data_IF_596632031562
#
_entry.id   IF_596632031562
#
_cell.length_a   1.000
_cell.length_b   1.000
_cell.length_c   1.000
_cell.angle_alpha   90.00
_cell.angle_beta   90.00
_cell.angle_gamma   90.00
#
_symmetry.space_group_name_H-M   'P 1'
#
loop_
_entity.id
_entity.type
_entity.pdbx_description
1 polymer ?
#
# COMPACT_ATOMS: atom_id res chain seq x y z
N UNK A 1 1.13 12.78 11.62
CA UNK A 1 1.58 11.54 10.91
C UNK A 1 2.97 11.98 10.13
N UNK A 2 3.39 10.71 10.00
CA UNK A 2 4.63 10.52 8.75
C UNK A 2 4.46 11.39 7.66
N UNK A 3 3.40 11.56 7.07
CA UNK A 3 2.44 11.60 5.58
C UNK A 3 2.70 13.07 5.76
N UNK A 4 1.83 13.94 6.55
CA UNK A 4 1.41 15.60 7.14
C UNK A 4 3.52 15.81 6.93
N UNK A 5 4.39 15.27 7.76
CA UNK A 5 5.62 16.10 7.76
C UNK A 5 6.44 16.04 5.93
N UNK A 6 6.29 14.74 5.44
CA UNK A 6 6.22 14.71 4.31
C UNK A 6 5.83 16.17 3.65
N UNK A 7 4.66 16.36 3.77
CA UNK A 7 4.15 16.82 3.17
C UNK A 7 4.56 18.35 3.21
N UNK A 8 4.26 19.06 4.86
CA UNK A 8 5.10 20.30 4.91
C UNK A 8 6.56 20.08 4.84
N UNK A 9 7.35 19.26 4.84
CA UNK A 9 8.44 19.70 4.51
C UNK A 9 8.82 19.76 2.63
N UNK A 10 8.03 19.28 2.02
CA UNK A 10 8.04 19.43 0.98
C UNK A 10 6.74 20.89 0.20
N UNK A 11 6.61 21.10 0.92
CA UNK A 11 6.33 22.59 1.09
C UNK A 11 6.62 23.78 1.19
N UNK A 12 7.68 23.83 2.09
CA UNK A 12 8.18 24.75 2.83
C UNK A 12 9.68 24.52 1.48
N UNK A 13 10.01 23.45 1.40
CA UNK A 13 11.30 23.64 0.64
C UNK A 13 11.51 22.21 -0.71
N UNK A 14 10.31 22.35 -1.32
CA UNK A 14 10.11 22.02 -2.58
C UNK A 14 10.80 20.13 -2.59
N UNK A 15 11.58 19.83 -1.54
CA UNK A 15 11.86 18.27 -1.30
C UNK A 15 11.15 17.33 -1.68
N UNK A 16 11.09 16.69 -2.60
CA UNK A 16 9.96 15.65 -2.38
C UNK A 16 10.82 14.34 -1.81
N UNK A 17 10.18 13.59 -0.67
CA UNK A 17 10.50 12.77 0.10
C UNK A 17 9.01 11.18 -0.21
N UNK A 18 10.05 10.43 -0.44
CA UNK A 18 8.80 8.92 -0.60
C UNK A 18 8.91 7.94 1.04
N UNK A 19 7.34 7.37 0.88
CA UNK A 19 6.94 7.00 2.34
C UNK A 19 6.96 5.16 1.93
N UNK A 20 7.16 4.61 2.81
CA UNK A 20 7.65 3.08 3.46
C UNK A 20 6.80 2.41 4.01
N UNK A 21 5.72 2.14 4.51
CA UNK A 21 4.85 1.93 5.41
C UNK A 21 5.39 0.51 5.68
N UNK A 22 5.91 -0.32 6.71
CA UNK A 22 6.42 -1.59 7.09
C UNK A 22 5.71 -2.28 8.47
N UNK A 23 5.74 -3.36 8.29
CA UNK A 23 4.85 -4.03 9.49
C UNK A 23 3.12 -4.05 9.36
N UNK A 24 3.31 -5.53 9.70
CA UNK A 24 1.28 -5.20 10.23
C UNK A 24 0.52 -5.02 8.82
N UNK A 25 0.91 -5.02 7.77
CA UNK A 25 0.05 -5.07 6.24
C UNK A 25 -0.23 -6.13 6.30
N UNK A 26 -1.21 -6.96 6.10
CA UNK A 26 -1.45 -8.38 5.94
C UNK A 26 -2.60 -8.51 4.66
N UNK A 27 -3.35 -7.34 4.41
CA UNK A 27 -4.46 -7.64 3.85
C UNK A 27 -4.73 -6.81 2.89
N UNK A 28 -5.60 -6.83 1.29
CA UNK A 28 -5.60 -5.56 0.66
C UNK A 28 -6.31 -4.62 1.05
N UNK A 29 -7.16 -4.91 1.43
CA UNK A 29 -8.41 -4.14 2.52
C UNK A 29 -7.54 -3.06 3.34
N UNK A 30 -6.23 -3.49 4.22
CA UNK A 30 -5.67 -2.84 4.65
C UNK A 30 -4.78 -1.70 3.89
N UNK A 31 -4.10 -2.42 2.43
CA UNK A 31 -3.53 -2.11 1.75
C UNK A 31 -3.67 -0.19 0.96
N UNK A 32 -5.37 -0.89 0.79
CA UNK A 32 -6.19 0.71 0.13
C UNK A 32 -6.37 1.52 1.24
N UNK A 33 -6.37 1.46 2.48
CA UNK A 33 -6.61 1.97 3.82
C UNK A 33 -5.81 3.21 3.84
N UNK A 34 -4.19 2.50 3.66
CA UNK A 34 -2.89 3.22 3.24
C UNK A 34 -2.79 4.01 2.05
N UNK A 35 -3.00 3.56 0.54
CA UNK A 35 -3.17 4.45 -0.36
C UNK A 35 -4.71 5.77 -0.14
N UNK A 36 -5.61 5.15 0.60
CA UNK A 36 -5.96 6.69 0.79
C UNK A 36 -5.79 7.51 1.78
N UNK A 37 -5.45 7.16 2.54
CA UNK A 37 -4.42 8.27 3.05
C UNK A 37 -3.13 9.11 2.95
N UNK A 38 -2.73 7.98 2.05
CA UNK A 38 -1.52 8.74 0.80
C UNK A 38 -1.92 9.90 -0.07
N UNK A 39 -3.47 9.50 -0.73
CA UNK A 39 -3.52 10.16 -1.65
C UNK A 39 -4.09 11.39 -0.84
N UNK A 40 -5.11 11.49 0.31
CA UNK A 40 -5.72 12.71 1.04
C UNK A 40 -4.27 13.22 1.37
N UNK A 41 -3.33 13.04 1.55
CA UNK A 41 -2.69 14.01 2.26
C UNK A 41 -1.62 14.77 1.27
N UNK A 42 -0.70 13.61 0.32
CA UNK A 42 -0.02 13.97 -0.51
C UNK A 42 0.11 14.09 -1.46
N UNK A 43 -1.43 13.66 -2.01
CA UNK A 43 -2.35 13.91 -3.07
C UNK A 43 -1.46 12.61 -4.60
N UNK A 44 -2.17 12.62 -5.96
CA UNK A 44 -1.51 11.60 -6.88
C UNK A 44 -0.39 11.59 -7.30
N UNK A 45 0.16 12.54 -7.10
CA UNK A 45 1.64 12.42 -7.73
C UNK A 45 2.72 11.65 -6.74
N UNK A 46 2.57 11.11 -5.59
CA UNK A 46 3.10 9.75 -4.46
C UNK A 46 2.38 9.32 -4.37
N UNK A 47 1.22 8.38 -5.41
CA UNK A 47 0.78 7.69 -5.73
C UNK A 47 1.94 6.35 -6.59
N UNK A 48 2.98 6.40 -6.95
CA UNK A 48 4.31 5.76 -7.74
C UNK A 48 4.61 4.86 -6.79
N UNK A 49 5.36 3.81 -7.83
CA UNK A 49 6.57 3.06 -7.06
C UNK A 49 7.80 3.74 -6.14
N UNK A 50 8.24 4.53 -7.10
CA UNK A 50 9.01 5.78 -6.47
C UNK A 50 8.86 6.29 -4.99
N UNK A 51 7.57 6.85 -5.05
CA UNK A 51 7.45 7.71 -3.92
C UNK A 51 6.48 6.81 -2.69
N UNK A 52 6.34 5.77 -3.31
CA UNK A 52 5.47 5.16 -2.18
C UNK A 52 5.49 4.08 -1.99
N UNK A 53 5.94 2.69 -1.28
CA UNK A 53 5.87 1.37 -1.49
C UNK A 53 5.63 0.47 -0.05
N UNK A 54 4.75 -0.86 -0.23
CA UNK A 54 4.46 -1.47 0.79
C UNK A 54 5.88 -2.66 1.49
N UNK A 55 6.21 -2.27 2.70
CA UNK A 55 6.79 -2.82 3.35
C UNK A 55 6.37 -3.99 3.70
N UNK A 56 6.06 -5.22 3.45
CA UNK A 56 4.89 -6.52 3.72
C UNK A 56 5.46 -7.91 3.38
N UNK A 57 5.47 -9.09 3.96
CA UNK A 57 5.62 -9.92 3.50
C UNK A 57 4.77 -11.40 3.17
N UNK A 58 3.42 -11.25 3.93
CA UNK A 58 1.72 -11.93 3.95
C UNK A 58 1.08 -11.06 2.97
N UNK A 59 1.37 -9.77 2.88
CA UNK A 59 0.21 -9.02 1.78
C UNK A 59 0.08 -9.38 0.42
N UNK A 60 0.72 -9.92 -0.07
CA UNK A 60 1.06 -10.50 -1.61
C UNK A 60 -0.03 -11.56 -1.64
N UNK A 61 0.18 -12.45 -1.24
CA UNK A 61 -1.16 -13.50 -0.98
C UNK A 61 -2.06 -13.26 -0.86
N UNK A 62 -2.38 -12.28 -0.19
CA UNK A 62 -3.66 -11.71 -0.05
C UNK A 62 -4.71 -11.11 -1.42
N UNK A 63 -3.36 -9.98 -2.22
CA UNK A 63 -3.32 -9.17 -3.25
C UNK A 63 -4.29 -10.42 -3.60
N UNK A 64 -3.36 -11.38 -3.97
CA UNK A 64 -3.53 -12.57 -5.15
C UNK A 64 -4.88 -12.92 -4.78
N UNK A 65 -5.17 -13.44 -4.02
CA UNK A 65 -6.20 -14.34 -3.66
C UNK A 65 -7.65 -13.41 -4.09
N UNK A 66 -7.12 -11.93 -3.68
CA UNK A 66 -8.36 -10.67 -3.93
C UNK A 66 -8.82 -10.90 -5.69
N UNK A 67 -7.65 -10.74 -6.17
CA UNK A 67 -7.53 -10.61 -7.81
C UNK A 67 -7.77 -11.99 -8.45
N UNK A 68 -7.94 -12.71 -7.87
CA UNK A 68 -8.38 -14.57 -8.50
C UNK A 68 -9.52 -14.41 -8.24
N UNK A 69 -10.43 -13.81 -7.31
CA UNK A 69 -11.77 -13.74 -6.36
C UNK A 69 -12.32 -12.72 -7.43
N UNK A 70 -11.94 -11.70 -7.35
CA UNK A 70 -12.70 -10.84 -8.68
C UNK A 70 -12.69 -10.99 -10.51
N UNK A 71 -11.95 -11.89 -10.74
CA UNK A 71 -11.60 -13.01 -12.17
C UNK A 71 -12.54 -13.98 -11.96
N UNK A 72 -12.54 -14.50 -10.99
CA UNK A 72 -13.15 -15.83 -11.50
C UNK A 72 -14.72 -16.31 -10.59
N UNK A 73 -14.95 -15.24 -9.62
CA UNK A 73 -16.23 -15.70 -8.84
C UNK A 73 -16.01 -16.29 -7.25
N UNK A 74 -14.93 -17.29 -7.16
CA UNK A 74 -14.89 -18.07 -6.58
C UNK A 74 -13.67 -17.94 -5.54
N UNK A 75 -14.16 -17.93 -4.29
CA UNK A 75 -13.28 -17.64 -2.91
C UNK A 75 -12.22 -19.23 -2.92
N UNK A 76 -11.27 -19.19 -3.19
CA UNK A 76 -9.97 -20.49 -2.95
C UNK A 76 -9.45 -20.05 -1.63
N UNK A 77 -8.44 -21.36 -1.41
CA UNK A 77 -8.26 -21.23 -0.09
C UNK A 77 -7.10 -20.84 0.28
N UNK A 78 -6.65 -20.25 1.19
CA UNK A 78 -5.80 -19.34 1.85
C UNK A 78 -4.51 -20.07 1.28
N UNK A 79 -4.13 -21.53 1.38
CA UNK A 79 -3.03 -22.20 1.27
C UNK A 79 -2.46 -22.34 0.21
N UNK A 80 -3.28 -22.04 -0.95
CA UNK A 80 -2.62 -22.62 -2.53
C UNK A 80 -1.32 -21.46 -2.62
N UNK A 81 -1.53 -20.30 -1.79
CA UNK A 81 0.36 -19.55 -2.11
C UNK A 81 0.87 -19.91 -0.78
N UNK A 82 2.17 -19.84 -1.33
CA UNK A 82 3.54 -20.26 -0.38
C UNK A 82 3.56 -19.11 0.29
N UNK A 83 3.15 -19.39 1.72
CA UNK A 83 3.24 -19.00 3.21
C UNK A 83 5.69 -18.88 3.05
N UNK A 84 5.79 -17.53 2.22
CA UNK A 84 7.27 -17.61 2.93
C UNK A 84 7.54 -17.37 4.23
#
# INVERSE_FOLDING_TARGET
>A
CMLEVIRDVHDETGVVIGMKPAGGIRTAKQAVQYLCVLHETLGPAWLTPELFRFGASSLLNDVLLQLRKQRTGIYRSPDEFTLD
#
